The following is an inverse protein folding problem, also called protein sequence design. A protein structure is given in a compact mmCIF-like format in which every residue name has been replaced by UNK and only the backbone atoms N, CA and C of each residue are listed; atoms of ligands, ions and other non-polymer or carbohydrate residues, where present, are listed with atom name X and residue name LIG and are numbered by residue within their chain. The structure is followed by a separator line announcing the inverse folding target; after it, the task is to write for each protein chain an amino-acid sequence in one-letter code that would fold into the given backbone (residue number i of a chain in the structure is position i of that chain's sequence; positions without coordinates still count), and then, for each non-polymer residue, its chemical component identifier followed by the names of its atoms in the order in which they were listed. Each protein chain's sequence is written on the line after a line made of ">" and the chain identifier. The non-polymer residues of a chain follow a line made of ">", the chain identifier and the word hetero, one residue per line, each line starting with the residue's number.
data_IF_536878490348
#
_entry.id   IF_536878490348
#
_cell.length_a   1.000
_cell.length_b   1.000
_cell.length_c   1.000
_cell.angle_alpha   90.00
_cell.angle_beta   90.00
_cell.angle_gamma   90.00
#
_symmetry.space_group_name_H-M   'P 1'
#
loop_
_entity.id
_entity.type
_entity.pdbx_description
1 polymer ?
#
# COMPACT_ATOMS: atom_id res chain seq x y z
N UNK A 1 9.78 58.86 7.76
CA UNK A 1 9.89 58.00 6.68
C UNK A 1 9.94 56.23 7.36
N UNK A 2 9.04 56.11 7.47
CA UNK A 2 8.99 54.38 7.58
C UNK A 2 9.66 53.12 7.19
N UNK A 3 10.93 53.19 8.01
CA UNK A 3 11.41 51.68 7.37
C UNK A 3 10.73 50.68 7.23
N UNK A 4 10.53 50.15 6.29
CA UNK A 4 9.33 48.81 5.81
C UNK A 4 10.63 47.48 5.61
N UNK A 5 10.99 46.97 6.42
CA UNK A 5 11.78 46.31 6.98
C UNK A 5 11.08 44.99 6.25
N UNK A 6 10.92 44.69 5.01
CA UNK A 6 10.55 43.58 4.73
C UNK A 6 11.14 42.14 5.39
N UNK A 7 10.25 41.44 6.16
CA UNK A 7 10.65 40.07 6.79
C UNK A 7 11.42 39.04 5.28
N UNK A 8 12.99 38.50 5.69
CA UNK A 8 13.01 37.46 4.66
C UNK A 8 12.21 36.23 4.61
N UNK A 9 11.20 36.15 3.52
CA UNK A 9 10.55 34.99 3.52
C UNK A 9 11.40 33.52 3.49
N UNK A 10 11.60 33.24 4.67
CA UNK A 10 12.44 32.07 4.59
C UNK A 10 11.45 30.59 5.08
N UNK A 11 11.17 30.42 3.80
CA UNK A 11 10.54 29.17 3.52
C UNK A 11 11.40 28.34 2.37
N UNK A 12 12.28 27.90 1.96
CA UNK A 12 12.74 26.93 0.98
C UNK A 12 11.22 26.27 0.48
N UNK A 13 10.28 26.77 -0.74
CA UNK A 13 9.41 25.57 -0.78
C UNK A 13 10.20 24.14 -0.82
N UNK A 14 9.12 23.55 -0.22
CA UNK A 14 9.49 22.07 -0.30
C UNK A 14 9.16 21.58 -1.59
N UNK A 15 9.80 21.26 -2.63
CA UNK A 15 9.71 20.62 -3.65
C UNK A 15 9.03 19.20 -4.03
N UNK A 16 7.90 18.93 -4.11
CA UNK A 16 7.20 17.77 -4.22
C UNK A 16 7.05 17.59 -5.06
N UNK A 17 7.71 16.72 -6.19
CA UNK A 17 7.50 16.85 -7.68
C UNK A 17 6.37 15.63 -8.08
N UNK A 18 5.94 14.70 -6.73
CA UNK A 18 5.33 13.85 -6.71
C UNK A 18 3.63 14.49 -6.92
N UNK A 19 3.23 15.55 -5.91
CA UNK A 19 2.30 16.19 -5.87
C UNK A 19 1.89 17.36 -7.24
N UNK A 20 3.06 17.76 -7.49
CA UNK A 20 3.38 18.38 -8.59
C UNK A 20 2.57 18.05 -9.31
N UNK A 21 2.84 16.73 -9.96
CA UNK A 21 2.70 15.90 -11.47
C UNK A 21 1.60 15.23 -11.24
N UNK A 22 0.70 14.96 -9.81
CA UNK A 22 -0.38 14.62 -9.74
C UNK A 22 -1.27 15.94 -10.02
N UNK A 23 -1.64 17.47 -9.78
CA UNK A 23 -1.91 17.84 -9.87
C UNK A 23 -2.13 18.33 -11.27
N UNK A 24 -0.81 18.44 -12.45
CA UNK A 24 -0.97 18.49 -13.58
C UNK A 24 -1.96 17.73 -14.18
N UNK A 25 -1.69 16.12 -13.63
CA UNK A 25 -2.39 15.17 -14.59
C UNK A 25 -3.99 15.31 -14.21
N UNK A 26 -4.38 15.83 -12.99
CA UNK A 26 -5.73 16.45 -12.69
C UNK A 26 -6.33 17.85 -13.76
N UNK A 27 -5.86 18.02 -13.79
CA UNK A 27 -6.03 19.40 -14.44
C UNK A 27 -5.98 18.92 -15.82
N UNK A 28 -5.42 17.80 -16.42
CA UNK A 28 -5.54 17.35 -17.80
C UNK A 28 -6.96 16.17 -17.91
N UNK A 29 -6.95 15.52 -16.50
CA UNK A 29 -7.95 14.83 -16.57
C UNK A 29 -9.60 15.78 -16.89
N UNK A 30 -9.65 17.40 -16.64
CA UNK A 30 -10.50 18.03 -16.26
C UNK A 30 -10.70 18.92 -17.79
N UNK A 31 -9.98 18.91 -18.46
CA UNK A 31 -9.70 19.25 -19.97
C UNK A 31 -10.22 18.23 -20.82
N UNK A 32 -9.60 16.92 -20.29
CA UNK A 32 -10.18 16.00 -21.28
C UNK A 32 -11.55 15.60 -21.34
N UNK A 33 -12.50 15.31 -19.87
CA UNK A 33 -13.40 15.10 -19.06
C UNK A 33 -14.18 15.38 -18.54
N UNK A 34 -14.47 17.11 -18.96
CA UNK A 34 -15.60 18.03 -17.97
C UNK A 34 -16.42 17.44 -17.30
N UNK A 35 -17.12 16.09 -17.59
CA UNK A 35 -18.05 15.62 -16.27
C UNK A 35 -17.17 14.97 -15.44
N UNK A 36 -16.06 14.63 -15.05
CA UNK A 36 -14.64 14.25 -14.01
C UNK A 36 -15.10 15.39 -13.06
N UNK A 37 -15.81 16.84 -13.89
CA UNK A 37 -14.78 17.83 -13.11
C UNK A 37 -15.02 18.44 -11.61
N UNK A 38 -16.21 18.05 -10.99
CA UNK A 38 -16.63 18.12 -9.29
C UNK A 38 -15.56 17.18 -8.79
N UNK A 39 -15.44 15.94 -9.26
CA UNK A 39 -15.01 15.03 -8.70
C UNK A 39 -13.29 15.10 -8.47
N UNK A 40 -13.18 15.53 -9.49
CA UNK A 40 -11.47 15.80 -9.46
C UNK A 40 -11.18 17.11 -8.79
N UNK A 41 -11.65 17.94 -8.72
CA UNK A 41 -11.52 19.62 -7.85
C UNK A 41 -11.87 19.11 -6.47
N UNK A 42 -12.94 18.54 -5.89
CA UNK A 42 -13.22 17.98 -4.79
C UNK A 42 -11.78 16.91 -4.11
N UNK A 43 -11.41 16.38 -5.37
CA UNK A 43 -10.50 15.45 -4.58
C UNK A 43 -9.27 15.67 -4.48
N UNK A 44 -8.71 16.00 -5.41
CA UNK A 44 -7.25 16.80 -5.51
C UNK A 44 -7.57 18.34 -5.86
N UNK A 45 -7.87 19.01 -6.67
CA UNK A 45 -7.21 20.44 -7.33
C UNK A 45 -7.87 21.66 -6.22
N UNK A 46 -8.84 21.21 -5.02
CA UNK A 46 -8.95 21.97 -4.32
C UNK A 46 -8.51 21.70 -2.52
N UNK A 47 -7.29 20.66 -2.85
CA UNK A 47 -6.36 20.48 -1.42
C UNK A 47 -4.94 21.12 -2.04
N UNK A 48 -4.00 21.17 -0.77
CA UNK A 48 -2.63 21.88 -0.91
C UNK A 48 -1.94 21.19 -0.89
N UNK A 49 -1.78 19.70 -0.32
CA UNK A 49 -1.28 18.68 -0.25
C UNK A 49 -1.60 17.16 -1.10
N UNK A 50 -0.67 16.07 -1.53
CA UNK A 50 -0.81 14.95 -1.56
C UNK A 50 -1.66 14.45 -0.69
N UNK A 51 -1.11 14.39 0.67
CA UNK A 51 -1.26 13.88 1.85
C UNK A 51 -3.20 14.33 2.14
N UNK A 52 -3.42 15.78 1.87
CA UNK A 52 -5.05 16.08 2.18
C UNK A 52 -5.80 14.98 1.44
N UNK A 53 -5.51 15.22 -0.26
CA UNK A 53 -6.07 14.65 -1.78
C UNK A 53 -6.30 13.26 -1.40
N UNK A 54 -5.24 12.11 -0.97
CA UNK A 54 -5.40 11.18 -0.42
C UNK A 54 -5.78 10.63 0.53
N UNK A 55 -6.01 11.75 1.96
CA UNK A 55 -6.99 11.43 3.02
C UNK A 55 -8.47 11.61 2.64
N UNK A 56 -8.52 12.93 1.50
CA UNK A 56 -10.26 12.59 1.46
C UNK A 56 -10.54 11.56 0.57
N UNK A 57 -10.29 11.29 -0.32
CA UNK A 57 -10.31 10.14 -1.53
C UNK A 57 -10.28 8.64 -0.96
N UNK A 58 -9.75 8.59 0.13
CA UNK A 58 -9.81 7.12 0.72
C UNK A 58 -10.65 7.38 2.03
N UNK A 59 -10.68 8.62 2.71
CA UNK A 59 -12.09 8.19 3.85
C UNK A 59 -13.62 8.69 2.82
N UNK A 60 -13.65 8.85 1.78
CA UNK A 60 -14.99 9.08 0.93
C UNK A 60 -14.83 7.32 0.63
N UNK A 61 -14.49 6.61 0.30
CA UNK A 61 -14.18 5.40 -0.11
C UNK A 61 -14.89 4.56 1.17
N UNK A 62 -14.48 5.03 2.17
CA UNK A 62 -14.98 4.34 3.61
C UNK A 62 -15.78 4.81 4.27
N UNK A 63 -16.63 6.07 4.03
CA UNK A 63 -17.63 6.58 4.73
C UNK A 63 -19.02 5.50 4.81
N UNK A 64 -19.56 5.71 6.33
CA UNK A 64 -20.60 4.89 6.19
C UNK A 64 -21.14 5.78 7.20
N UNK A 65 -22.77 5.55 7.56
CA UNK A 65 -23.13 5.59 8.67
C UNK A 65 -22.60 5.68 9.64
N UNK A 66 -22.36 4.26 10.10
CA UNK A 66 -21.64 4.29 11.49
C UNK A 66 -20.57 4.69 12.01
N UNK A 67 -19.63 5.25 11.09
CA UNK A 67 -18.40 6.34 11.36
C UNK A 67 -18.24 6.90 9.50
N UNK A 68 -18.11 8.52 9.80
CA UNK A 68 -17.92 9.40 9.02
C UNK A 68 -16.74 9.81 7.98
N UNK A 69 -16.69 9.59 6.94
CA UNK A 69 -15.20 10.45 6.09
C UNK A 69 -15.10 11.49 7.24
N UNK A 70 -15.24 12.29 7.62
CA UNK A 70 -14.76 13.34 8.51
C UNK A 70 -14.13 12.57 9.47
N UNK A 71 -14.60 12.00 10.34
CA UNK A 71 -14.03 11.41 11.57
C UNK A 71 -13.05 10.60 11.49
N UNK A 72 -13.06 9.95 10.01
CA UNK A 72 -11.75 9.45 9.07
C UNK A 72 -10.75 10.41 8.89
N UNK A 73 -11.19 11.41 8.56
CA UNK A 73 -10.16 12.32 8.14
C UNK A 73 -9.25 13.22 9.48
N UNK A 74 -10.57 13.58 9.99
CA UNK A 74 -9.83 14.04 11.38
C UNK A 74 -8.63 13.08 12.26
N UNK A 75 -8.67 11.85 12.47
CA UNK A 75 -7.94 10.25 12.88
C UNK A 75 -6.64 10.50 11.90
N UNK A 76 -6.86 10.74 10.22
CA UNK A 76 -5.75 10.98 9.65
C UNK A 76 -4.77 12.26 9.91
N UNK A 77 -5.62 13.36 10.05
CA UNK A 77 -4.95 14.43 10.71
C UNK A 77 -4.29 14.51 12.29
N UNK A 78 -4.68 14.16 13.25
CA UNK A 78 -4.01 13.44 14.22
C UNK A 78 -2.80 12.76 13.91
N UNK A 79 -2.94 11.40 12.99
CA UNK A 79 -1.84 10.68 12.76
C UNK A 79 -1.07 11.05 11.78
N UNK A 80 -1.04 12.14 10.67
CA UNK A 80 0.11 12.81 9.97
C UNK A 80 0.73 13.99 10.50
N UNK A 81 0.07 14.32 11.63
CA UNK A 81 0.92 15.48 12.87
C UNK A 81 1.66 14.66 13.54
N UNK A 82 1.55 13.37 14.16
CA UNK A 82 2.07 12.86 15.25
C UNK A 82 3.14 11.99 14.11
N UNK A 83 3.00 11.14 13.35
CA UNK A 83 3.76 11.09 12.62
C UNK A 83 4.06 11.36 10.65
N UNK A 84 4.61 11.99 10.28
CA UNK A 84 4.81 12.57 8.87
C UNK A 84 5.53 11.25 7.89
N UNK A 85 6.17 10.09 8.60
CA UNK A 85 6.33 8.92 7.63
C UNK A 85 5.43 8.70 7.01
N UNK A 86 3.93 8.77 7.13
CA UNK A 86 2.63 8.26 6.84
C UNK A 86 2.61 8.58 5.28
N UNK A 87 2.59 9.86 5.48
CA UNK A 87 3.00 11.19 4.47
C UNK A 87 3.57 10.32 3.07
N UNK A 88 4.60 10.20 3.63
CA UNK A 88 6.36 9.75 2.46
C UNK A 88 5.84 8.22 1.94
N UNK A 89 5.03 7.74 3.09
CA UNK A 89 4.79 6.27 2.72
C UNK A 89 3.80 5.99 1.56
N UNK A 90 2.76 7.26 1.59
CA UNK A 90 2.05 7.37 0.18
C UNK A 90 2.68 7.51 -0.91
N UNK A 91 3.49 8.66 -0.90
CA UNK A 91 4.63 9.13 -2.36
C UNK A 91 5.43 7.86 -2.64
N UNK A 92 6.00 7.06 -2.02
CA UNK A 92 6.68 5.86 -2.23
C UNK A 92 5.24 4.99 -2.86
N UNK A 93 4.43 4.63 -2.24
CA UNK A 93 4.01 3.88 -2.89
C UNK A 93 3.03 3.99 -4.07
N UNK A 94 2.82 5.44 -4.28
CA UNK A 94 2.29 6.17 -5.64
C UNK A 94 3.00 6.12 -6.87
N UNK A 95 4.59 5.78 -6.43
CA UNK A 95 5.24 5.55 -7.48
C UNK A 95 5.77 4.23 -7.30
N UNK A 96 5.69 3.11 -6.71
CA UNK A 96 5.78 1.98 -6.54
C UNK A 96 4.70 1.62 -7.80
N UNK A 97 3.41 1.72 -7.84
CA UNK A 97 2.54 1.49 -8.38
C UNK A 97 2.86 1.77 -9.49
N UNK A 98 3.10 2.72 -10.47
CA UNK A 98 3.41 3.23 -11.83
C UNK A 98 4.65 2.68 -11.75
N UNK A 99 6.02 2.66 -11.23
CA UNK A 99 7.02 1.98 -12.24
C UNK A 99 6.84 0.59 -11.77
N UNK A 100 5.70 -0.15 -11.61
CA UNK A 100 5.57 -1.85 -11.51
C UNK A 100 4.64 -1.96 -12.38
N UNK A 101 3.33 -1.40 -12.42
CA UNK A 101 2.04 -1.62 -13.49
C UNK A 101 2.33 -1.08 -14.64
N UNK A 102 2.36 -1.72 -15.81
CA UNK A 102 2.42 -1.32 -16.77
C UNK A 102 1.07 -0.98 -17.33
N UNK A 103 0.20 -0.94 -16.38
CA UNK A 103 -1.54 -0.80 -16.99
C UNK A 103 -1.65 1.25 -16.17
N UNK A 104 -0.46 1.38 -15.20
CA UNK A 104 -0.80 2.63 -14.41
C UNK A 104 0.38 3.70 -15.20
N UNK A 105 0.22 4.49 -15.93
CA UNK A 105 0.82 5.24 -16.73
C UNK A 105 0.71 6.48 -15.61
N UNK A 106 -0.15 6.99 -14.68
CA UNK A 106 0.12 8.02 -14.30
C UNK A 106 0.09 8.27 -12.59
N UNK A 107 0.35 9.30 -12.03
CA UNK A 107 0.27 9.25 -10.74
C UNK A 107 -0.97 9.68 -9.92
N UNK A 108 -2.29 9.81 -10.65
CA UNK A 108 -3.60 10.15 -10.36
C UNK A 108 -4.24 9.00 -10.50
N UNK A 109 -3.86 7.92 -11.13
CA UNK A 109 -4.76 6.27 -11.44
C UNK A 109 -4.68 5.66 -9.95
N UNK A 110 -3.41 5.63 -9.35
CA UNK A 110 -3.53 4.88 -7.60
C UNK A 110 -4.00 5.89 -6.75
N UNK A 111 -4.22 7.13 -6.54
CA UNK A 111 -4.57 7.78 -6.16
C UNK A 111 -6.37 7.81 -6.07
N UNK A 112 -6.75 8.07 -7.50
CA UNK A 112 -8.48 7.73 -7.28
C UNK A 112 -9.12 6.83 -7.77
N UNK A 113 -8.36 5.18 -8.10
CA UNK A 113 -8.91 4.11 -8.77
C UNK A 113 -8.54 3.04 -7.80
N UNK A 114 -7.26 3.17 -7.72
CA UNK A 114 -6.52 1.21 -7.50
C UNK A 114 -7.16 0.73 -5.99
N UNK A 115 -7.78 0.38 -5.80
CA UNK A 115 -8.36 -0.31 -4.32
C UNK A 115 -7.04 -1.08 -3.05
N UNK A 116 -5.78 -1.28 -3.71
CA UNK A 116 -4.90 -1.67 -3.34
C UNK A 116 -3.90 -0.90 -2.61
N UNK A 117 -4.12 0.60 -3.49
CA UNK A 117 -3.57 1.70 -2.74
C UNK A 117 -4.20 2.18 -1.68
N UNK A 118 -5.52 2.44 -1.56
CA UNK A 118 -6.54 2.60 -0.74
C UNK A 118 -6.44 2.04 0.51
N UNK A 119 -6.10 0.47 0.32
CA UNK A 119 -6.45 -0.66 1.74
C UNK A 119 -5.11 -0.41 2.17
N UNK A 120 -3.58 -0.09 1.56
CA UNK A 120 -2.77 0.28 2.35
C UNK A 120 -2.36 1.46 3.38
N UNK A 121 -3.12 2.67 2.24
CA UNK A 121 -3.55 3.87 2.69
C UNK A 121 -3.79 3.72 4.18
N UNK A 122 -5.29 2.99 4.05
CA UNK A 122 -6.14 2.64 4.92
C UNK A 122 -5.38 1.64 6.53
N UNK A 123 -5.03 1.00 5.89
CA UNK A 123 -3.53 0.05 6.69
C UNK A 123 -3.10 0.88 7.53
N UNK A 124 -2.06 1.89 7.08
CA UNK A 124 -1.58 2.89 7.73
C UNK A 124 -2.19 3.37 8.95
N UNK A 125 -3.57 4.07 8.85
CA UNK A 125 -4.00 4.59 9.57
C UNK A 125 -4.23 3.00 11.03
N UNK A 126 -5.13 2.65 10.45
CA UNK A 126 -5.38 1.64 11.40
C UNK A 126 -4.34 0.94 12.21
N UNK A 127 -3.33 0.71 11.89
CA UNK A 127 -1.85 0.91 12.13
C UNK A 127 -1.78 1.33 13.73
N UNK A 128 -1.40 2.90 13.66
CA UNK A 128 -0.86 4.54 13.87
C UNK A 128 -2.27 4.21 14.84
N UNK A 129 -3.41 3.73 14.81
CA UNK A 129 -4.44 3.67 15.75
C UNK A 129 -4.34 2.34 16.74
N UNK A 130 -4.13 1.62 16.17
CA UNK A 130 -3.60 0.14 17.23
C UNK A 130 -2.48 0.48 18.28
N UNK A 131 -1.16 1.16 17.41
CA UNK A 131 0.10 1.59 18.50
C UNK A 131 -0.54 2.03 19.39
N UNK A 132 -2.12 3.21 19.09
CA UNK A 132 -2.10 4.36 20.50
C UNK A 132 -3.03 4.06 21.23
N UNK A 133 -3.37 2.55 20.91
CA UNK A 133 -4.40 1.98 21.72
C UNK A 133 -6.07 2.27 21.59
N UNK A 134 -5.82 2.86 20.45
CA UNK A 134 -7.21 3.06 19.60
C UNK A 134 -7.81 1.73 19.15
N UNK A 135 -7.94 0.78 19.54
CA UNK A 135 -8.02 -0.69 18.94
C UNK A 135 -9.42 -0.96 17.94
N UNK A 136 -10.40 -0.66 18.72
CA UNK A 136 -11.81 -0.77 18.49
C UNK A 136 -12.01 0.31 17.24
N UNK A 137 -11.30 1.21 16.96
CA UNK A 137 -11.32 2.63 15.67
C UNK A 137 -10.26 1.65 14.41
N UNK A 138 -8.99 1.30 14.69
CA UNK A 138 -8.48 0.07 14.10
C UNK A 138 -9.17 -0.88 13.89
N UNK A 139 -9.66 -1.75 14.49
CA UNK A 139 -10.73 -3.00 13.94
C UNK A 139 -11.80 -2.72 13.10
N UNK A 140 -12.44 -1.44 13.53
CA UNK A 140 -13.40 -0.74 12.87
C UNK A 140 -12.76 -0.65 10.70
N UNK A 141 -11.74 0.51 11.01
CA UNK A 141 -10.71 0.48 9.92
C UNK A 141 -10.81 -0.87 8.88
N UNK A 142 -10.41 -1.91 9.53
CA UNK A 142 -9.75 -3.58 9.23
C UNK A 142 -11.10 -3.71 8.68
N UNK A 143 -12.16 -4.12 9.24
CA UNK A 143 -13.66 -4.71 8.87
C UNK A 143 -14.10 -3.80 7.64
N UNK A 144 -14.13 -2.22 7.56
CA UNK A 144 -14.78 -1.85 6.45
C UNK A 144 -13.37 -1.48 5.25
N UNK A 145 -12.07 -1.69 5.61
CA UNK A 145 -11.35 -2.14 4.09
C UNK A 145 -11.37 -3.62 3.91
N UNK A 146 -12.08 -4.49 4.63
CA UNK A 146 -12.48 -5.71 4.30
C UNK A 146 -13.36 -5.78 3.32
N UNK A 147 -14.55 -5.04 3.82
CA UNK A 147 -15.71 -4.90 2.89
C UNK A 147 -15.79 -3.91 1.56
N UNK A 148 -15.04 -3.26 1.70
CA UNK A 148 -14.99 -2.06 0.59
C UNK A 148 -13.64 -2.75 -0.39
N UNK A 149 -12.58 -2.50 0.11
CA UNK A 149 -11.41 -3.19 -0.73
C UNK A 149 -10.98 -4.46 -0.92
N UNK A 150 -11.98 -5.51 -0.23
CA UNK A 150 -11.72 -6.81 -0.34
C UNK A 150 -10.06 -7.15 -0.18
N UNK A 151 -9.52 -6.39 1.29
CA UNK A 151 -8.29 -6.87 1.80
C UNK A 151 -8.33 -6.64 3.32
N UNK A 152 -8.44 -7.94 4.00
CA UNK A 152 -8.18 -8.00 4.95
C UNK A 152 -6.70 -7.71 5.96
N UNK A 153 -6.48 -6.77 6.52
CA UNK A 153 -4.68 -6.36 6.95
C UNK A 153 -4.95 -6.18 8.37
N UNK A 154 -4.37 -7.31 9.67
CA UNK A 154 -4.14 -7.24 10.76
C UNK A 154 -3.93 -6.19 11.00
N UNK A 155 -4.81 -4.64 12.03
CA UNK A 155 -3.66 -3.70 12.06
C UNK A 155 -2.64 -3.62 12.78
N UNK A 156 -2.48 -4.80 13.61
CA UNK A 156 -1.02 -4.99 14.12
C UNK A 156 0.45 -5.51 12.87
N UNK A 157 -0.24 -6.10 11.92
CA UNK A 157 0.42 -6.45 11.06
C UNK A 157 1.83 -5.28 10.80
N UNK A 158 2.66 -5.21 10.23
CA UNK A 158 4.36 -3.45 10.08
C UNK A 158 4.03 -4.31 8.63
N UNK A 159 4.13 -2.72 8.01
CA UNK A 159 4.40 -2.65 6.64
C UNK A 159 4.94 -1.95 6.22
N UNK A 160 6.31 -1.97 5.45
CA UNK A 160 6.97 -1.16 4.73
C UNK A 160 6.35 -0.09 3.88
N UNK A 161 7.25 0.29 3.25
CA UNK A 161 6.90 1.56 1.90
C UNK A 161 6.98 0.92 0.54
N UNK A 162 6.65 2.03 -0.55
CA UNK A 162 7.16 1.49 -1.73
C UNK A 162 6.46 0.04 -2.31
N UNK A 163 4.93 -0.06 -1.71
CA UNK A 163 4.47 -0.98 -1.49
C UNK A 163 3.65 -1.15 -2.49
N UNK A 164 3.72 -2.20 -3.57
CA UNK A 164 2.66 -2.65 -4.60
C UNK A 164 1.64 -3.62 -4.26
N UNK A 165 0.25 -3.43 -4.28
CA UNK A 165 -0.73 -4.07 -4.16
C UNK A 165 -1.55 -3.97 -5.70
N UNK A 166 -1.23 -5.06 -6.04
CA UNK A 166 -1.99 -5.26 -7.41
C UNK A 166 -3.37 -6.26 -7.57
N UNK A 167 -4.29 -5.66 -8.02
CA UNK A 167 -5.81 -5.54 -8.11
C UNK A 167 -6.28 -5.94 -6.64
N UNK A 168 -5.53 -6.67 -5.63
CA UNK A 168 -6.19 -6.29 -4.06
C UNK A 168 -6.77 -7.53 -3.89
N UNK A 169 -7.75 -7.64 -4.43
CA UNK A 169 -9.07 -8.55 -4.12
C UNK A 169 -8.76 -9.91 -3.35
N UNK A 170 -9.18 -9.92 -2.35
CA UNK A 170 -8.88 -11.02 -1.79
C UNK A 170 -7.34 -11.67 -0.84
N UNK A 171 -6.68 -10.50 -0.81
CA UNK A 171 -5.70 -10.31 0.06
C UNK A 171 -6.19 -10.14 1.99
N UNK A 172 -5.26 -11.25 2.23
CA UNK A 172 -5.38 -11.89 4.02
C UNK A 172 -3.74 -11.56 4.28
N UNK A 173 -3.75 -10.33 5.62
CA UNK A 173 -2.66 -10.61 6.14
C UNK A 173 -3.14 -10.40 7.93
N UNK A 174 -2.44 -11.66 8.40
CA UNK A 174 -2.37 -11.96 9.52
C UNK A 174 -1.47 -10.53 10.68
N UNK A 175 -1.94 -11.19 12.27
CA UNK A 175 -1.54 -10.20 12.77
C UNK A 175 -0.21 -9.74 13.28
N UNK A 176 1.19 -10.96 13.01
CA UNK A 176 1.96 -10.77 13.67
C UNK A 176 3.17 -10.86 12.10
N UNK A 177 2.18 -10.87 10.89
CA UNK A 177 3.35 -10.56 9.64
C UNK A 177 3.94 -8.95 9.39
N UNK A 178 5.18 -9.66 8.99
CA UNK A 178 5.67 -8.17 8.62
C UNK A 178 6.05 -8.32 7.28
N UNK A 179 5.83 -6.88 6.47
CA UNK A 179 6.14 -7.02 5.04
C UNK A 179 7.46 -5.90 4.97
N UNK A 180 8.49 -5.96 4.59
CA UNK A 180 9.69 -5.14 4.05
C UNK A 180 9.41 -4.04 2.93
N UNK A 181 10.35 -3.11 3.08
CA UNK A 181 9.58 -2.21 1.86
C UNK A 181 10.03 -2.65 0.41
N UNK A 182 9.60 -2.08 -0.86
CA UNK A 182 9.67 -2.46 -2.04
C UNK A 182 8.87 -3.87 -2.27
N UNK A 183 8.38 -4.43 -1.70
CA UNK A 183 7.54 -5.77 -1.80
C UNK A 183 6.18 -5.53 -2.68
N UNK A 184 6.17 -6.49 -3.72
CA UNK A 184 4.83 -6.59 -4.87
C UNK A 184 4.32 -7.74 -4.39
N UNK A 185 3.09 -7.28 -4.51
CA UNK A 185 2.01 -8.48 -4.31
C UNK A 185 0.12 -8.31 -4.68
N UNK A 186 0.44 -9.43 -5.42
CA UNK A 186 -0.91 -9.71 -6.52
C UNK A 186 -2.23 -10.43 -5.72
N UNK A 187 -3.70 -10.08 -6.14
CA UNK A 187 -4.86 -10.35 -6.01
C UNK A 187 -4.85 -12.00 -5.11
N UNK A 188 -5.36 -12.16 -4.07
CA UNK A 188 -5.54 -13.58 -3.31
C UNK A 188 -4.74 -13.99 -2.43
N UNK A 189 -3.49 -13.06 -2.44
CA UNK A 189 -2.58 -13.69 -1.44
C UNK A 189 -3.30 -13.60 -0.23
N UNK A 190 -2.49 -14.66 0.78
CA UNK A 190 -2.70 -15.07 2.22
C UNK A 190 -1.27 -14.97 2.84
N UNK A 191 -0.94 -14.29 3.62
CA UNK A 191 0.05 -14.33 4.68
C UNK A 191 -0.50 -14.67 6.13
N UNK A 192 -0.93 -15.97 6.08
CA UNK A 192 -1.48 -16.49 6.88
C UNK A 192 -1.09 -17.47 8.54
N UNK A 193 -1.54 -17.46 9.44
CA UNK A 193 -1.11 -18.35 10.31
C UNK A 193 -1.11 -19.97 10.04
N UNK A 194 -0.88 -20.70 10.92
CA UNK A 194 -1.14 -22.38 11.06
C UNK A 194 -2.00 -23.29 11.67
N UNK A 195 -2.14 -22.61 12.63
CA UNK A 195 -3.34 -23.15 13.70
C UNK A 195 -3.70 -22.05 14.87
N UNK A 196 -4.32 -22.60 15.95
CA UNK A 196 -4.86 -21.93 16.80
C UNK A 196 -3.51 -21.38 18.05
N UNK A 197 -2.53 -21.39 18.20
CA UNK A 197 -1.79 -20.96 19.00
C UNK A 197 -0.78 -19.86 19.04
N UNK A 198 -1.72 -18.69 20.39
CA UNK A 198 -1.25 -17.33 20.32
C UNK A 198 0.72 -17.22 20.24
N UNK A 199 0.89 -15.91 19.82
CA UNK A 199 1.86 -15.57 19.27
C UNK A 199 2.71 -15.30 17.63
N UNK A 200 3.70 -15.54 17.60
CA UNK A 200 4.49 -14.72 16.44
C UNK A 200 4.30 -16.28 15.50
N UNK A 201 3.23 -16.07 14.33
CA UNK A 201 2.71 -17.26 13.96
C UNK A 201 2.56 -16.79 12.33
N UNK A 202 3.07 -15.62 11.63
CA UNK A 202 2.53 -14.61 9.99
C UNK A 202 3.95 -14.81 9.56
N UNK A 203 4.40 -15.21 8.26
CA UNK A 203 5.34 -14.93 7.12
C UNK A 203 5.89 -13.38 7.87
N UNK A 204 7.33 -13.69 7.58
CA UNK A 204 8.25 -12.38 7.39
C UNK A 204 8.49 -12.28 5.96
N UNK A 205 8.15 -10.91 5.09
CA UNK A 205 8.29 -11.11 3.87
C UNK A 205 9.31 -10.17 3.51
N UNK A 206 10.75 -10.04 3.24
CA UNK A 206 11.67 -9.40 3.08
C UNK A 206 11.45 -8.62 2.25
N UNK A 207 12.65 -7.60 2.11
CA UNK A 207 12.83 -6.11 0.64
C UNK A 207 12.57 -6.94 -0.35
N UNK A 208 12.11 -6.11 -1.46
CA UNK A 208 11.79 -6.69 -2.84
C UNK A 208 11.46 -8.09 -3.68
N UNK A 209 10.74 -8.39 -2.34
CA UNK A 209 9.82 -9.87 -2.83
C UNK A 209 8.57 -9.83 -3.42
N UNK A 210 8.39 -10.51 -5.29
CA UNK A 210 7.28 -10.87 -5.61
C UNK A 210 6.33 -11.70 -5.43
N UNK A 211 5.07 -11.35 -4.66
CA UNK A 211 4.40 -12.36 -4.62
C UNK A 211 3.33 -12.76 -5.54
N UNK A 212 3.16 -13.34 -6.70
CA UNK A 212 2.09 -13.94 -7.55
C UNK A 212 0.85 -14.01 -6.85
N UNK A 213 -0.23 -14.06 -7.76
CA UNK A 213 -1.75 -14.47 -7.71
C UNK A 213 -2.23 -15.48 -6.77
N UNK A 214 -3.00 -15.22 -5.77
CA UNK A 214 -3.68 -16.66 -5.14
C UNK A 214 -2.45 -17.52 -4.29
N UNK A 215 -1.11 -16.94 -4.11
CA UNK A 215 0.00 -16.98 -3.57
C UNK A 215 -0.70 -17.45 -2.07
N UNK A 216 -0.41 -18.98 -1.02
CA UNK A 216 -0.69 -18.90 0.42
C UNK A 216 0.54 -19.06 1.19
N UNK A 217 1.06 -18.20 1.87
CA UNK A 217 2.08 -18.19 2.60
C UNK A 217 1.75 -18.07 4.33
N UNK A 218 1.86 -19.37 4.58
CA UNK A 218 1.34 -20.04 5.81
C UNK A 218 2.49 -20.51 7.23
N UNK A 219 2.24 -19.34 7.91
CA UNK A 219 3.34 -19.60 9.63
C UNK A 219 4.12 -18.74 9.76
N UNK A 220 4.95 -19.04 10.53
CA UNK A 220 6.16 -17.73 11.13
C UNK A 220 7.34 -18.40 9.98
N UNK A 221 7.02 -17.96 8.98
CA UNK A 221 8.08 -18.17 8.07
C UNK A 221 8.80 -17.21 7.61
N UNK A 222 10.25 -16.90 7.28
CA UNK A 222 10.79 -15.94 6.21
C UNK A 222 10.70 -16.16 5.22
N UNK A 223 10.40 -15.98 4.25
CA UNK A 223 10.93 -15.42 2.35
C UNK A 223 11.39 -14.06 2.66
N UNK A 224 12.97 -14.83 1.91
CA UNK A 224 14.03 -14.19 1.82
C UNK A 224 14.34 -13.12 0.63
N UNK A 225 14.97 -11.87 0.58
CA UNK A 225 15.31 -10.68 0.34
C UNK A 225 15.37 -11.25 -1.26
N UNK A 226 14.53 -10.30 -2.22
CA UNK A 226 14.34 -10.97 -3.70
C UNK A 226 14.28 -12.10 -3.92
N UNK A 227 13.35 -12.59 -3.44
CA UNK A 227 12.68 -13.47 -3.78
C UNK A 227 11.20 -13.60 -4.24
N UNK A 228 10.92 -14.92 -5.01
CA UNK A 228 9.84 -14.90 -6.06
C UNK A 228 8.68 -15.85 -5.83
N UNK A 229 7.54 -15.43 -5.01
CA UNK A 229 6.81 -16.76 -5.13
C UNK A 229 5.42 -16.74 -6.67
N UNK A 230 5.69 -17.77 -6.98
CA UNK A 230 4.88 -18.02 -8.08
C UNK A 230 3.42 -17.88 -8.11
N UNK A 231 2.85 -17.77 -8.91
CA UNK A 231 1.21 -17.54 -8.47
C UNK A 231 0.48 -19.41 -7.96
N UNK A 232 -0.55 -18.77 -6.99
CA UNK A 232 -1.17 -20.40 -6.50
C UNK A 232 0.07 -20.92 -5.96
N UNK A 233 1.21 -20.51 -5.35
CA UNK A 233 1.98 -21.29 -4.98
C UNK A 233 1.27 -21.57 -3.47
N UNK A 234 1.75 -22.60 -2.55
CA UNK A 234 1.44 -23.00 -1.20
C UNK A 234 2.81 -22.99 -0.16
N UNK A 235 3.44 -22.27 0.17
CA UNK A 235 4.68 -22.05 0.97
C UNK A 235 4.09 -21.99 2.74
N UNK A 236 5.24 -23.11 3.01
CA UNK A 236 5.06 -23.83 4.04
C UNK A 236 6.44 -23.85 5.02
N UNK A 237 7.28 -23.18 4.13
CA UNK A 237 8.63 -23.54 4.78
C UNK A 237 9.63 -22.12 4.36
N UNK A 238 10.83 -21.97 5.01
CA UNK A 238 11.08 -20.53 4.57
C UNK A 238 12.04 -20.68 3.27
N UNK A 239 11.84 -19.26 2.63
CA UNK A 239 12.02 -19.14 1.11
C UNK A 239 13.56 -18.30 1.32
N UNK A 240 14.73 -19.01 0.55
CA UNK A 240 15.80 -18.15 0.84
C UNK A 240 15.57 -16.80 -0.42
N UNK A 241 16.75 -16.32 0.00
CA UNK A 241 17.12 -15.16 -0.89
C UNK A 241 16.98 -15.43 -2.48
N UNK A 242 16.85 -14.73 -3.27
CA UNK A 242 17.05 -14.66 -4.70
C UNK A 242 16.87 -15.79 -5.19
N UNK A 243 15.53 -16.33 -4.65
CA UNK A 243 15.56 -17.89 -5.90
C UNK A 243 13.48 -17.64 -5.70
N UNK A 244 13.60 -18.23 -6.68
CA UNK A 244 11.74 -18.94 -7.43
C UNK A 244 11.35 -19.99 -6.64
N UNK A 245 10.32 -20.43 -5.90
CA UNK A 245 9.71 -21.30 -5.03
C UNK A 245 8.01 -21.04 -6.43
N UNK A 246 7.75 -22.22 -6.29
CA UNK A 246 6.05 -22.74 -6.96
C UNK A 246 5.57 -24.27 -6.44
N UNK A 247 4.40 -24.00 -6.49
CA UNK A 247 4.22 -25.66 -6.50
C UNK A 247 2.97 -25.97 -4.81
N UNK A 248 2.73 -26.88 -5.22
CA UNK A 248 1.62 -27.16 -3.64
C UNK A 248 2.34 -28.67 -3.15
N UNK A 249 3.06 -28.42 -1.93
CA UNK A 249 3.57 -27.55 -1.40
C UNK A 249 4.84 -27.24 -2.24
N UNK A 250 5.29 -25.87 -1.88
CA UNK A 250 6.33 -25.07 -2.57
C UNK A 250 7.91 -25.38 -2.64
N UNK A 251 8.41 -25.49 -3.63
CA UNK A 251 9.89 -25.81 -3.95
C UNK A 251 10.30 -24.81 -4.42
N UNK A 252 11.93 -25.03 -4.74
CA UNK A 252 12.75 -24.01 -5.35
C UNK A 252 13.06 -24.33 -7.09
N UNK A 253 12.48 -23.58 -7.58
CA UNK A 253 12.48 -24.30 -8.61
C UNK A 253 13.38 -23.27 -9.89
N UNK A 254 14.36 -22.01 -9.24
CA UNK A 254 15.71 -21.63 -9.67
C UNK A 254 15.57 -20.39 -8.95
N UNK A 255 16.66 -19.61 -9.84
CA UNK A 255 16.79 -18.09 -9.36
C UNK A 255 16.05 -17.31 -9.45
N UNK A 256 15.68 -16.41 -8.68
CA UNK A 256 14.76 -15.05 -9.28
C UNK A 256 14.70 -14.42 -10.60
N UNK A 257 15.91 -14.70 -11.36
CA UNK A 257 15.72 -14.30 -12.32
C UNK A 257 16.40 -12.98 -12.57
N UNK A 258 16.01 -12.00 -11.73
CA UNK A 258 16.63 -10.57 -11.32
C UNK A 258 17.20 -9.90 -10.21
N UNK A 259 17.50 -8.87 -10.39
CA UNK A 259 18.19 -8.53 -8.69
C UNK A 259 16.68 -7.59 -8.00
N UNK A 260 15.95 -7.35 -8.55
CA UNK A 260 15.01 -7.13 -8.11
C UNK A 260 13.13 -7.54 -8.50
N UNK A 261 13.30 -8.46 -8.18
CA UNK A 261 11.54 -9.56 -8.93
C UNK A 261 10.72 -8.50 -8.40
N UNK A 262 10.10 -7.92 -7.61
CA UNK A 262 9.15 -6.87 -7.03
C UNK A 262 8.83 -5.78 -7.89
N UNK A 263 10.10 -5.34 -8.81
CA UNK A 263 10.11 -4.08 -9.74
C UNK A 263 9.80 -4.65 -10.97
N UNK A 264 10.44 -5.80 -11.29
CA UNK A 264 10.35 -6.05 -12.73
C UNK A 264 9.28 -6.97 -13.06
N UNK A 265 8.42 -7.40 -11.70
CA UNK A 265 6.87 -8.25 -12.03
C UNK A 265 7.08 -9.23 -13.10
N UNK A 266 8.22 -9.88 -13.58
CA UNK A 266 8.21 -11.19 -13.93
C UNK A 266 7.61 -11.79 -13.43
N UNK A 267 6.17 -12.81 -13.87
CA UNK A 267 5.40 -13.68 -13.76
C UNK A 267 6.22 -15.44 -14.04
N UNK A 268 6.85 -15.41 -15.08
CA UNK A 268 7.48 -16.52 -15.60
C UNK A 268 8.61 -17.14 -15.23
N UNK A 269 8.43 -18.58 -15.20
CA UNK A 269 10.03 -18.94 -14.44
C UNK A 269 10.13 -20.08 -15.58
N UNK A 270 11.40 -20.07 -15.79
CA UNK A 270 11.23 -21.90 -16.85
C UNK A 270 11.51 -22.69 -15.93
N UNK A 271 10.28 -23.71 -15.92
CA UNK A 271 9.88 -24.70 -15.67
C UNK A 271 10.88 -25.71 -16.29
N UNK A 272 12.33 -25.74 -16.09
CA UNK A 272 13.19 -27.12 -16.62
C UNK A 272 12.42 -28.54 -17.05
N UNK A 273 11.76 -28.70 -18.19
CA UNK A 273 10.77 -29.69 -19.05
C UNK A 273 11.92 -30.75 -18.35
#
# INVERSE_FOLDING_TARGET
>A
MATHITKPTGALDKLDPVWARLRNEAEDVVRAEPELATFIYSTILHHDSLEAAVVHRVSERLDHADVSAELIRQAYADALEDDPGIGNAFRADIVATVDRDPAASRFIEPVLYFKGFHAIVTHRLAHWLHRRGRRDFALYLQSRSSAVFQCDINPAARIGRGIFLDHATGLVVGETAVIDDDVSILHGVTLGGTGKAGGDRHPKIRRGVLIGAGAKILGNIEVGHCARIAAGSVVVKPVPNNVTVAGVPARVVGTAGCPEPSRHMDMMFDAGS
#
